data_IF_646922498115
#
_entry.id   IF_646922498115
#
_cell.length_a   1.000
_cell.length_b   1.000
_cell.length_c   1.000
_cell.angle_alpha   90.00
_cell.angle_beta   90.00
_cell.angle_gamma   90.00
#
_symmetry.space_group_name_H-M   'P 1'
#
loop_
_entity.id
_entity.type
_entity.pdbx_description
1 polymer ?
#
# COMPACT_ATOMS: atom_id res chain seq x y z
N UNK A 1 -34.07 -30.44 16.87
CA UNK A 1 -32.52 -30.15 17.10
C UNK A 1 -32.58 -28.74 17.05
N UNK A 2 -32.37 -27.76 18.48
CA UNK A 2 -31.86 -26.87 18.88
C UNK A 2 -30.35 -26.63 18.86
N UNK A 3 -29.59 -25.92 18.65
CA UNK A 3 -28.07 -25.13 19.36
C UNK A 3 -29.08 -23.53 19.77
N UNK A 4 -28.59 -23.87 21.66
CA UNK A 4 -29.06 -22.76 22.34
C UNK A 4 -26.88 -22.42 22.59
N UNK A 5 -26.98 -21.29 21.95
CA UNK A 5 -25.57 -20.47 22.37
C UNK A 5 -26.49 -19.31 23.11
N UNK A 6 -26.87 -18.18 23.79
CA UNK A 6 -26.87 -17.42 24.31
C UNK A 6 -25.54 -16.41 24.71
N UNK A 7 -25.49 -15.31 24.02
CA UNK A 7 -24.53 -14.54 24.13
C UNK A 7 -24.60 -12.91 24.21
N UNK A 8 -25.04 -12.54 25.36
CA UNK A 8 -25.51 -11.33 25.76
C UNK A 8 -23.97 -9.89 25.18
N UNK A 9 -24.04 -9.24 24.78
CA UNK A 9 -23.39 -7.96 24.70
C UNK A 9 -23.68 -6.45 24.26
N UNK A 10 -24.37 -6.07 25.24
CA UNK A 10 -24.24 -4.42 24.99
C UNK A 10 -24.59 -3.84 24.14
N UNK A 11 -25.44 -3.02 23.88
CA UNK A 11 -25.82 -1.50 23.33
C UNK A 11 -25.02 -0.56 23.75
N UNK A 12 -24.13 0.48 23.26
CA UNK A 12 -23.76 1.90 23.41
C UNK A 12 -23.37 2.91 22.14
N UNK A 13 -24.45 3.40 22.10
CA UNK A 13 -24.19 4.95 21.99
C UNK A 13 -23.52 5.36 20.84
N UNK A 14 -23.88 6.48 20.18
CA UNK A 14 -23.22 8.01 19.39
C UNK A 14 -22.25 8.19 18.98
N UNK A 15 -21.38 8.33 18.11
CA UNK A 15 -21.35 9.71 17.56
C UNK A 15 -20.90 10.04 16.11
N UNK A 16 -20.99 11.21 15.44
CA UNK A 16 -20.58 11.73 14.46
C UNK A 16 -19.25 11.58 13.44
N UNK A 17 -18.73 11.45 12.62
CA UNK A 17 -17.90 11.93 11.92
C UNK A 17 -18.05 11.00 10.00
N UNK A 18 -18.48 11.81 9.25
CA UNK A 18 -18.06 12.50 7.85
C UNK A 18 -17.35 12.12 6.94
N UNK A 19 -17.27 12.12 5.81
CA UNK A 19 -17.05 11.22 4.80
C UNK A 19 -15.14 11.61 4.52
N UNK A 20 -14.66 9.93 4.45
CA UNK A 20 -13.75 9.67 3.75
C UNK A 20 -13.94 9.79 2.25
N UNK A 21 -14.13 11.20 1.92
CA UNK A 21 -13.32 11.34 0.54
C UNK A 21 -11.72 11.06 0.59
N UNK A 22 -10.95 9.74 0.57
CA UNK A 22 -9.76 9.86 0.24
C UNK A 22 -9.60 10.53 -1.04
N UNK A 23 -8.95 12.15 -0.66
CA UNK A 23 -8.50 13.22 -1.55
C UNK A 23 -7.35 12.11 -2.66
N UNK A 24 -6.68 11.86 -3.64
CA UNK A 24 -6.07 11.15 -4.44
C UNK A 24 -5.13 12.52 -4.13
N UNK A 25 -4.60 12.37 -3.15
CA UNK A 25 -3.14 13.16 -3.31
C UNK A 25 -2.00 13.11 -4.06
N UNK A 26 -1.66 13.50 -4.97
CA UNK A 26 -0.89 13.30 -6.16
C UNK A 26 0.65 13.49 -5.25
N UNK A 27 1.32 12.37 -6.08
CA UNK A 27 2.58 12.39 -5.23
C UNK A 27 3.25 13.50 -5.26
N UNK A 28 3.92 13.96 -3.79
CA UNK A 28 4.52 14.96 -3.88
C UNK A 28 6.29 14.89 -3.97
N UNK A 29 6.68 16.38 -4.60
CA UNK A 29 7.99 16.27 -5.34
C UNK A 29 8.74 15.60 -4.50
N UNK A 30 9.66 14.47 -5.21
CA UNK A 30 10.53 13.59 -4.02
C UNK A 30 9.80 12.06 -3.25
N UNK A 31 8.46 12.22 -3.67
CA UNK A 31 7.94 10.79 -3.30
C UNK A 31 8.36 9.92 -3.97
N UNK A 32 8.65 8.66 -3.68
CA UNK A 32 8.97 7.17 -4.02
C UNK A 32 8.27 6.15 -3.48
N UNK A 33 7.48 5.85 -4.75
CA UNK A 33 7.05 4.52 -4.58
C UNK A 33 7.54 3.21 -4.47
N UNK A 34 7.82 2.63 -3.19
CA UNK A 34 8.48 1.43 -2.81
C UNK A 34 8.11 0.08 -3.45
N UNK A 35 8.46 -0.66 -4.04
CA UNK A 35 7.98 -1.52 -5.26
C UNK A 35 7.70 -2.75 -4.33
N UNK A 36 8.30 -2.73 -3.30
CA UNK A 36 8.36 -4.01 -2.27
C UNK A 36 6.82 -3.85 -1.21
N UNK A 37 6.87 -2.50 -0.82
CA UNK A 37 5.69 -2.34 -0.12
C UNK A 37 4.60 -1.40 -0.25
N UNK A 38 4.40 -0.79 -1.50
CA UNK A 38 3.45 0.53 -1.88
C UNK A 38 2.30 -0.87 -2.29
N UNK A 39 1.00 -0.62 -1.70
CA UNK A 39 -0.44 -0.96 -1.92
C UNK A 39 -0.86 -0.78 -4.03
N UNK A 40 -1.06 -1.73 -4.18
CA UNK A 40 -1.72 -2.11 -5.38
C UNK A 40 -2.39 -0.34 -5.81
N UNK A 41 -3.21 0.39 -5.42
CA UNK A 41 -3.43 1.48 -5.15
C UNK A 41 -2.19 3.04 -5.85
N UNK A 42 -1.09 2.27 -5.01
CA UNK A 42 -0.11 3.56 -4.68
C UNK A 42 1.01 2.87 -6.20
N UNK A 43 0.75 1.85 -6.46
CA UNK A 43 1.62 1.36 -7.82
C UNK A 43 1.02 1.91 -9.09
N UNK A 44 -0.07 2.05 -8.93
CA UNK A 44 -0.85 2.50 -10.17
C UNK A 44 -0.96 4.09 -10.32
N UNK A 45 0.01 4.62 -9.26
CA UNK A 45 -0.13 6.38 -9.19
C UNK A 45 1.18 6.81 -10.19
N UNK A 46 2.05 5.48 -10.37
CA UNK A 46 2.86 5.55 -11.45
C UNK A 46 2.51 5.58 -13.19
N UNK A 47 3.39 6.57 -13.83
CA UNK A 47 3.02 6.12 -14.90
C UNK A 47 2.98 4.83 -16.19
N UNK A 48 1.47 4.86 -16.60
CA UNK A 48 2.05 3.53 -17.55
C UNK A 48 1.79 1.78 -16.76
N UNK A 49 1.32 2.20 -15.26
CA UNK A 49 0.72 1.12 -14.36
C UNK A 49 -0.74 1.11 -14.23
N UNK A 50 -0.86 0.14 -14.43
CA UNK A 50 -2.65 -0.31 -14.22
C UNK A 50 -3.16 -0.88 -13.27
N UNK A 51 -4.34 -1.58 -13.39
CA UNK A 51 -4.44 -2.71 -12.14
C UNK A 51 -3.75 -3.81 -12.58
N UNK A 52 -3.49 -4.38 -13.67
CA UNK A 52 -3.03 -5.53 -14.12
C UNK A 52 -1.61 -5.44 -13.85
N UNK A 53 -0.90 -4.55 -14.45
CA UNK A 53 0.12 -4.06 -14.07
C UNK A 53 0.50 -4.48 -12.33
N UNK A 54 0.26 -3.35 -11.09
CA UNK A 54 0.12 -3.18 -10.29
C UNK A 54 0.34 -4.54 -9.57
N UNK A 55 -1.02 -5.14 -9.64
CA UNK A 55 -1.06 -6.64 -9.48
C UNK A 55 -0.14 -8.02 -9.95
N UNK A 56 0.47 -7.46 -10.98
CA UNK A 56 1.52 -8.37 -11.56
C UNK A 56 2.78 -8.11 -10.49
N UNK A 57 3.01 -6.72 -9.99
CA UNK A 57 4.39 -6.58 -9.33
C UNK A 57 3.58 -6.93 -8.17
N UNK A 58 2.53 -6.90 -7.17
CA UNK A 58 2.24 -7.45 -5.97
C UNK A 58 2.44 -9.16 -6.14
N UNK A 59 2.26 -9.78 -7.23
CA UNK A 59 2.65 -10.99 -6.99
C UNK A 59 3.71 -11.52 -7.51
N UNK A 60 4.51 -10.79 -8.34
CA UNK A 60 5.84 -10.77 -8.24
C UNK A 60 6.44 -10.65 -6.96
N UNK A 61 6.41 -10.07 -6.30
CA UNK A 61 6.98 -9.33 -4.84
C UNK A 61 6.63 -10.68 -3.70
N UNK A 62 5.69 -11.35 -4.23
CA UNK A 62 5.14 -12.23 -3.13
C UNK A 62 6.07 -13.84 -3.17
N UNK A 63 6.53 -13.90 -4.33
CA UNK A 63 7.10 -15.09 -4.56
C UNK A 63 8.77 -14.36 -4.60
N UNK A 64 9.09 -13.13 -4.98
CA UNK A 64 10.48 -12.54 -4.99
C UNK A 64 10.86 -11.68 -4.70
N UNK A 65 11.10 -11.13 -3.75
CA UNK A 65 11.44 -9.26 -3.34
C UNK A 65 12.23 -9.10 -4.19
N UNK A 66 11.85 -7.33 -4.93
CA UNK A 66 13.02 -6.91 -5.73
C UNK A 66 13.43 -6.48 -4.88
N UNK A 67 15.33 -6.48 -5.23
CA UNK A 67 16.23 -6.21 -4.91
C UNK A 67 17.12 -4.92 -5.94
N UNK A 68 16.82 -4.77 -6.64
CA UNK A 68 17.06 -2.88 -7.55
C UNK A 68 15.99 -2.85 -8.55
N UNK A 69 15.92 -1.76 -8.79
CA UNK A 69 14.82 -1.03 -9.08
C UNK A 69 14.76 -2.12 -10.83
N UNK A 70 15.31 -2.41 -11.26
CA UNK A 70 15.50 -3.18 -12.82
C UNK A 70 14.92 -4.85 -12.55
N UNK A 71 14.94 -5.38 -11.42
CA UNK A 71 14.50 -6.16 -11.30
C UNK A 71 12.68 -6.48 -11.50
N UNK A 72 12.18 -5.14 -11.88
CA UNK A 72 10.60 -4.74 -12.31
C UNK A 72 10.60 -5.69 -13.53
N UNK A 73 11.64 -5.34 -14.69
CA UNK A 73 11.65 -6.56 -15.66
C UNK A 73 11.05 -7.35 -15.70
N UNK A 74 11.40 -8.32 -14.94
CA UNK A 74 11.03 -9.32 -14.69
C UNK A 74 9.10 -9.69 -14.67
N UNK A 75 8.77 -8.57 -14.16
CA UNK A 75 7.06 -8.37 -14.54
C UNK A 75 6.68 -8.11 -15.70
N UNK A 76 5.76 -9.37 -16.59
CA UNK A 76 4.87 -9.29 -17.29
C UNK A 76 4.45 -7.76 -17.97
N UNK A 77 4.53 -6.98 -18.78
CA UNK A 77 3.91 -5.67 -19.17
C UNK A 77 4.92 -4.60 -18.96
N UNK A 78 6.19 -4.91 -18.10
CA UNK A 78 7.24 -3.73 -17.78
C UNK A 78 8.22 -3.90 -18.06
N UNK A 79 8.99 -2.85 -18.76
CA UNK A 79 9.72 -3.28 -20.01
C UNK A 79 11.08 -2.16 -19.69
N UNK A 80 11.57 -1.81 -20.73
CA UNK A 80 12.64 -0.85 -20.29
C UNK A 80 12.32 0.41 -20.46
N UNK A 81 11.99 0.42 -21.35
CA UNK A 81 11.40 1.64 -22.09
C UNK A 81 10.53 2.29 -20.34
N UNK A 82 9.65 1.67 -20.14
CA UNK A 82 8.86 2.13 -18.69
C UNK A 82 9.82 2.14 -17.87
N UNK A 83 10.41 1.20 -17.49
CA UNK A 83 11.47 1.75 -16.37
C UNK A 83 12.13 2.83 -16.58
N UNK A 84 12.84 3.36 -17.96
CA UNK A 84 13.29 4.78 -17.98
C UNK A 84 12.33 5.44 -17.70
N UNK A 85 11.15 5.72 -17.58
CA UNK A 85 10.49 6.77 -17.37
C UNK A 85 10.12 7.02 -15.86
N UNK A 86 10.25 5.85 -15.31
CA UNK A 86 9.45 6.08 -13.56
C UNK A 86 11.18 5.61 -12.85
N UNK A 87 12.07 5.45 -13.52
CA UNK A 87 13.07 4.98 -12.10
C UNK A 87 13.64 6.39 -11.89
N UNK A 88 12.92 7.60 -11.55
CA UNK A 88 13.57 8.91 -10.32
C UNK A 88 11.97 8.24 -8.94
N UNK A 89 11.09 7.64 -9.44
CA UNK A 89 9.53 8.02 -8.57
C UNK A 89 9.64 6.16 -8.09
N UNK A 90 10.44 5.12 -8.24
CA UNK A 90 10.55 4.16 -8.00
C UNK A 90 11.66 3.38 -6.74
N UNK A 91 11.39 3.01 -6.17
CA UNK A 91 12.43 2.59 -4.94
C UNK A 91 12.36 1.00 -4.72
N UNK A 92 13.52 0.10 -4.15
CA UNK A 92 13.44 -0.90 -3.49
C UNK A 92 14.30 -1.22 -2.56
N UNK A 93 13.43 -0.72 -1.25
CA UNK A 93 14.45 -0.81 -0.03
C UNK A 93 15.65 0.38 -0.17
N UNK A 94 14.69 1.55 0.82
CA UNK A 94 15.31 2.82 1.17
C UNK A 94 14.25 3.58 1.54
N UNK A 95 14.38 3.62 2.99
CA UNK A 95 13.55 4.17 3.34
C UNK A 95 12.08 4.75 2.67
N UNK A 96 10.86 4.24 3.17
CA UNK A 96 9.93 4.85 3.70
C UNK A 96 9.98 5.76 4.58
N UNK A 97 9.73 6.78 3.91
CA UNK A 97 9.44 8.27 4.56
C UNK A 97 8.03 7.75 5.05
N UNK A 98 7.50 8.11 6.38
CA UNK A 98 6.53 7.75 6.51
C UNK A 98 5.12 8.56 6.64
N UNK A 99 4.61 7.13 5.35
CA UNK A 99 3.27 7.99 4.59
C UNK A 99 2.43 6.69 5.39
N UNK A 100 2.45 6.95 6.93
CA UNK A 100 1.09 5.95 7.97
C UNK A 100 1.35 6.73 8.93
N UNK A 101 0.51 7.41 9.29
CA UNK A 101 0.39 8.33 10.71
C UNK A 101 0.87 7.03 11.83
N UNK A 102 1.25 7.29 12.61
CA UNK A 102 1.73 6.52 14.07
C UNK A 102 0.28 6.16 14.67
N UNK A 103 -0.76 5.42 14.30
CA UNK A 103 -1.89 5.22 14.99
C UNK A 103 -1.63 3.69 15.22
N UNK A 104 -1.32 3.39 15.20
CA UNK A 104 -1.47 3.18 17.16
C UNK A 104 0.18 2.47 17.59
N UNK A 105 1.08 3.76 18.53
CA UNK A 105 1.82 3.08 19.25
C UNK A 105 2.27 4.18 20.51
N UNK A 106 0.99 4.45 20.84
CA UNK A 106 0.88 5.49 22.23
C UNK A 106 -0.15 5.06 23.22
N UNK A 107 0.13 4.81 24.25
CA UNK A 107 -0.53 4.43 25.80
C UNK A 107 -1.16 3.01 25.67
N UNK A 108 -0.74 1.95 26.61
CA UNK A 108 -0.58 2.52 27.54
C UNK A 108 0.04 1.40 28.53
N UNK A 109 1.73 1.98 28.81
CA UNK A 109 2.21 1.53 30.02
C UNK A 109 1.45 2.18 31.25
N UNK A 110 1.38 1.58 32.72
CA UNK A 110 0.93 2.75 33.18
C UNK A 110 -0.09 1.87 34.10
N UNK A 111 -0.32 0.68 34.70
CA UNK A 111 0.10 0.55 35.94
C UNK A 111 -0.35 -0.67 36.86
#
# INVERSE_FOLDING_TARGET
MSPRWRALAVAAALLAAAPALAAKKALAQGEKVDLNRAPVVELMRLPGVGQQRAQAIVAHRARQPFRRVEDVLAVKGLGPAWLAKVRANVTVGGAAAPAAPAAQRTASAGR
#
